data_IF_393534190116
#
_entry.id   IF_393534190116
#
_cell.length_a   1.000
_cell.length_b   1.000
_cell.length_c   1.000
_cell.angle_alpha   90.00
_cell.angle_beta   90.00
_cell.angle_gamma   90.00
#
_symmetry.space_group_name_H-M   'P 1'
#
loop_
_entity.id
_entity.type
_entity.pdbx_description
1 polymer ?
#
# COMPACT_ATOMS: atom_id res chain seq x y z
N UNK A 1 15.65 1.59 -2.47
CA UNK A 1 14.31 0.88 -3.20
C UNK A 1 14.36 1.55 -4.27
N UNK A 2 14.00 0.72 -5.67
CA UNK A 2 13.60 1.14 -6.61
C UNK A 2 12.20 1.19 -6.75
N UNK A 3 11.87 2.01 -6.29
CA UNK A 3 9.90 2.35 -6.25
C UNK A 3 9.24 2.78 -7.09
N UNK A 4 8.33 1.90 -7.42
CA UNK A 4 7.33 1.87 -8.57
C UNK A 4 6.27 2.47 -7.57
N UNK A 5 5.68 3.41 -8.55
CA UNK A 5 4.32 3.62 -8.49
C UNK A 5 3.66 2.53 -8.41
N UNK A 6 2.26 2.66 -7.67
CA UNK A 6 1.44 1.24 -7.10
C UNK A 6 0.99 0.96 -8.55
N UNK A 7 0.71 -0.09 -8.89
CA UNK A 7 0.09 -0.89 -9.72
C UNK A 7 -1.69 -0.97 -9.80
N UNK A 8 -2.62 -0.82 -10.60
CA UNK A 8 -4.10 -0.91 -10.21
C UNK A 8 -4.16 -1.85 -9.85
N UNK A 9 -3.98 -2.98 -9.93
CA UNK A 9 -4.14 -4.01 -8.80
C UNK A 9 -4.14 -3.76 -7.47
N UNK A 10 -3.19 -3.08 -7.15
CA UNK A 10 -2.63 -3.09 -5.55
C UNK A 10 -3.62 -1.96 -4.83
N UNK A 11 -3.69 -0.82 -5.72
CA UNK A 11 -4.85 -0.04 -5.63
C UNK A 11 -6.10 -0.27 -5.34
N UNK A 12 -6.57 -1.56 -6.25
CA UNK A 12 -8.17 -1.93 -5.81
C UNK A 12 -8.03 -2.80 -4.47
N UNK A 13 -6.87 -3.53 -4.44
CA UNK A 13 -6.88 -4.45 -3.27
C UNK A 13 -6.51 -3.56 -2.22
N UNK A 14 -5.73 -2.71 -2.18
CA UNK A 14 -6.11 -1.82 -0.76
C UNK A 14 -7.59 -1.09 -0.67
N UNK A 15 -7.77 -0.77 -1.24
CA UNK A 15 -9.35 0.02 -1.27
C UNK A 15 -10.40 -1.39 -0.66
N UNK A 16 -10.18 -2.54 -1.49
CA UNK A 16 -11.39 -3.52 -1.11
C UNK A 16 -10.94 -3.84 0.16
N UNK A 17 -9.73 -4.03 0.79
CA UNK A 17 -9.54 -4.28 2.31
C UNK A 17 -9.44 -3.27 3.20
N UNK A 18 -9.46 -2.18 2.56
CA UNK A 18 -9.79 -0.95 3.38
C UNK A 18 -11.62 -0.76 3.88
N UNK A 19 -12.30 -0.94 2.55
CA UNK A 19 -13.93 -0.92 2.75
C UNK A 19 -14.25 -2.15 3.86
N UNK A 20 -13.43 -3.06 4.09
CA UNK A 20 -13.88 -4.43 4.84
C UNK A 20 -13.33 -3.87 6.10
N UNK A 21 -12.32 -3.89 6.72
CA UNK A 21 -11.42 -3.37 7.40
C UNK A 21 -10.58 -2.08 8.14
N UNK A 22 -11.19 -1.26 7.23
CA UNK A 22 -10.66 -0.03 7.88
C UNK A 22 -9.34 -0.23 8.21
N UNK A 23 -8.64 -0.08 9.30
CA UNK A 23 -7.39 0.53 9.75
C UNK A 23 -7.36 -0.23 10.97
N UNK A 24 -8.44 -1.52 11.37
CA UNK A 24 -8.55 -2.43 12.28
C UNK A 24 -7.67 -3.99 12.02
N UNK A 25 -7.53 -4.81 12.64
CA UNK A 25 -6.70 -5.79 12.52
C UNK A 25 -7.27 -6.56 11.71
N UNK A 26 -6.64 -7.64 10.69
CA UNK A 26 -7.19 -8.70 9.70
C UNK A 26 -6.00 -10.18 9.72
N UNK A 27 -6.46 -10.66 9.38
CA UNK A 27 -5.69 -12.16 9.28
C UNK A 27 -5.30 -12.50 7.68
N UNK A 28 -4.95 -13.54 7.49
CA UNK A 28 -4.83 -13.70 5.84
C UNK A 28 -5.79 -14.23 5.18
N UNK A 29 -6.48 -15.15 6.24
CA UNK A 29 -7.75 -15.67 5.60
C UNK A 29 -8.92 -14.95 5.37
N UNK A 30 -9.06 -13.90 5.94
CA UNK A 30 -9.98 -12.90 6.29
C UNK A 30 -9.87 -12.33 4.72
N UNK A 31 -8.61 -12.05 4.72
CA UNK A 31 -7.83 -11.09 3.16
C UNK A 31 -8.03 -12.14 2.25
N UNK A 32 -8.07 -13.37 2.04
CA UNK A 32 -8.49 -14.08 0.91
C UNK A 32 -9.98 -14.16 0.78
N UNK A 33 -10.51 -14.38 1.87
CA UNK A 33 -12.28 -14.16 1.85
C UNK A 33 -12.43 -13.16 0.88
N UNK A 34 -12.46 -11.80 1.51
CA UNK A 34 -12.32 -10.70 0.85
C UNK A 34 -12.49 -10.61 -0.92
N UNK A 35 -11.21 -10.97 -0.70
CA UNK A 35 -10.30 -10.92 -2.03
C UNK A 35 -10.37 -12.05 -3.33
N UNK A 36 -11.09 -12.89 -2.66
CA UNK A 36 -11.42 -14.53 -3.29
C UNK A 36 -12.14 -13.82 -4.76
N UNK A 37 -13.44 -13.50 -4.76
CA UNK A 37 -13.90 -13.05 -5.59
C UNK A 37 -13.36 -12.93 -6.80
N UNK A 38 -12.16 -12.43 -7.10
CA UNK A 38 -11.53 -11.05 -7.99
C UNK A 38 -9.94 -12.01 -8.11
N UNK A 39 -9.44 -12.29 -7.21
CA UNK A 39 -7.52 -12.51 -7.54
C UNK A 39 -7.76 -14.02 -6.63
N UNK A 40 -6.92 -14.95 -6.91
CA UNK A 40 -6.28 -15.82 -6.39
C UNK A 40 -5.13 -15.60 -5.33
N UNK A 41 -5.48 -16.90 -4.08
CA UNK A 41 -4.56 -16.47 -3.11
C UNK A 41 -3.16 -15.96 -3.30
N UNK A 42 -2.35 -16.59 -4.53
CA UNK A 42 -1.03 -16.34 -4.84
C UNK A 42 -1.05 -14.23 -4.83
N UNK A 43 -1.85 -14.56 -5.84
CA UNK A 43 -2.14 -12.87 -6.13
C UNK A 43 -2.12 -11.64 -4.73
N UNK A 44 -3.34 -12.31 -4.21
CA UNK A 44 -4.09 -11.90 -3.14
C UNK A 44 -2.30 -11.76 -1.85
N UNK A 45 -1.46 -12.59 -1.78
CA UNK A 45 -0.62 -12.70 -0.76
C UNK A 45 0.27 -12.11 -1.14
N UNK A 46 0.84 -11.80 -2.20
CA UNK A 46 2.03 -11.31 -2.96
C UNK A 46 1.91 -9.66 -3.21
N UNK A 47 0.76 -9.80 -3.41
CA UNK A 47 0.28 -7.69 -3.44
C UNK A 47 0.19 -7.54 -1.50
N UNK A 48 -0.11 -8.22 -0.65
CA UNK A 48 0.02 -8.20 0.69
C UNK A 48 1.15 -8.02 1.25
N UNK A 49 2.33 -8.98 0.66
CA UNK A 49 3.59 -8.53 0.79
C UNK A 49 4.33 -7.60 0.42
N UNK A 50 4.11 -7.14 -0.75
CA UNK A 50 4.56 -6.16 -1.58
C UNK A 50 4.35 -4.95 -0.65
N UNK A 51 3.00 -4.56 -0.40
CA UNK A 51 2.46 -3.41 0.38
C UNK A 51 2.73 -3.69 1.81
N UNK A 52 3.38 -4.75 2.11
CA UNK A 52 4.07 -4.66 3.34
C UNK A 52 5.35 -4.00 3.29
N UNK A 53 6.21 -4.48 2.04
CA UNK A 53 7.48 -3.58 1.65
C UNK A 53 7.62 -2.24 1.73
N UNK A 54 6.47 -1.84 1.14
CA UNK A 54 6.79 -0.42 1.17
C UNK A 54 6.04 0.40 1.92
N UNK A 55 5.48 -0.67 3.20
CA UNK A 55 5.07 0.48 4.54
C UNK A 55 3.56 1.01 4.50
N UNK A 56 2.27 0.48 2.81
CA UNK A 56 1.20 0.78 3.14
C UNK A 56 0.28 -0.18 3.97
N UNK A 57 0.83 -1.32 4.12
CA UNK A 57 0.49 -2.61 5.31
C UNK A 57 1.21 -2.72 5.98
N UNK A 58 1.32 -2.99 7.66
CA UNK A 58 1.91 -3.27 8.55
C UNK A 58 1.85 -4.67 9.00
N UNK A 59 2.61 -5.26 9.08
CA UNK A 59 2.82 -7.01 9.43
C UNK A 59 2.21 -6.84 10.97
N UNK A 60 1.50 -7.51 11.78
CA UNK A 60 1.43 -7.19 13.16
C UNK A 60 2.26 -8.84 13.81
N UNK A 61 2.09 -10.06 12.98
CA UNK A 61 2.07 -10.88 13.90
C UNK A 61 2.27 -11.88 12.48
N UNK A 62 2.83 -13.29 12.23
CA UNK A 62 2.94 -14.15 11.22
C UNK A 62 1.73 -14.44 10.52
N UNK A 63 0.49 -13.91 10.83
CA UNK A 63 -0.75 -14.13 9.84
C UNK A 63 -1.48 -13.00 9.98
N UNK A 64 -0.99 -11.68 10.99
CA UNK A 64 -1.81 -10.54 11.43
C UNK A 64 -1.71 -9.38 10.27
N UNK A 65 -2.31 -8.77 9.96
CA UNK A 65 -1.76 -7.46 9.13
C UNK A 65 -3.16 -5.93 9.69
N UNK A 66 -2.60 -5.05 9.33
CA UNK A 66 -2.94 -3.90 9.27
C UNK A 66 -3.07 -2.98 8.17
N UNK A 67 -3.75 -2.28 7.27
CA UNK A 67 -4.11 -1.44 6.55
C UNK A 67 -3.40 -0.11 7.35
N UNK A 68 -1.97 0.80 6.41
CA UNK A 68 -1.80 1.97 7.54
C UNK A 68 -2.75 3.02 5.96
N UNK A 69 -2.81 4.42 7.02
CA UNK A 69 -3.27 5.44 6.06
C UNK A 69 -2.86 5.58 4.92
N UNK A 70 -3.19 5.81 3.54
CA UNK A 70 -3.41 5.66 2.23
C UNK A 70 -2.06 7.21 1.74
N UNK A 71 -2.88 8.27 2.64
CA UNK A 71 -2.51 9.78 2.64
C UNK A 71 -0.72 9.84 3.47
N UNK A 72 -0.65 8.96 4.74
CA UNK A 72 0.89 9.32 5.13
C UNK A 72 1.43 8.16 3.93
N UNK A 73 1.18 7.18 3.45
CA UNK A 73 2.11 6.59 2.00
C UNK A 73 2.04 7.53 1.44
N UNK A 74 1.33 8.48 0.64
CA UNK A 74 1.08 9.52 -0.39
C UNK A 74 2.38 10.49 0.23
N UNK A 75 2.09 10.80 1.50
CA UNK A 75 3.18 11.91 1.47
C UNK A 75 4.55 11.95 2.08
N UNK A 76 4.88 10.59 2.58
CA UNK A 76 5.97 10.11 3.02
C UNK A 76 6.96 9.75 2.10
N UNK A 77 5.98 8.45 0.87
CA UNK A 77 6.92 8.17 -0.12
C UNK A 77 6.92 8.35 -1.37
N UNK A 78 6.23 9.19 -1.45
CA UNK A 78 5.76 9.67 -3.12
C UNK A 78 6.14 10.95 -3.38
N UNK A 79 5.44 11.97 -2.36
CA UNK A 79 5.64 13.47 -2.39
C UNK A 79 6.56 14.01 -2.00
N UNK A 80 7.20 13.74 -0.64
CA UNK A 80 8.44 14.39 -0.39
C UNK A 80 9.61 14.21 -1.02
N UNK A 81 10.16 13.20 -2.06
CA UNK A 81 11.17 12.92 -2.95
C UNK A 81 10.73 13.73 -3.94
N UNK A 82 9.87 13.99 -4.52
CA UNK A 82 8.89 14.40 -5.85
C UNK A 82 9.21 15.96 -5.76
N UNK A 83 8.38 16.66 -4.61
CA UNK A 83 8.21 18.42 -4.28
C UNK A 83 9.50 18.69 -3.81
N UNK A 84 10.59 17.91 -3.13
CA UNK A 84 11.93 18.52 -3.24
C UNK A 84 12.64 18.37 -4.21
N UNK A 85 12.46 17.81 -5.31
CA UNK A 85 12.86 17.70 -6.48
C UNK A 85 12.29 19.23 -7.27
N UNK A 86 11.35 19.28 -7.09
CA UNK A 86 10.36 20.30 -7.89
C UNK A 86 11.22 21.85 -7.40
N UNK A 87 11.51 21.64 -5.80
CA UNK A 87 12.02 23.10 -5.59
C UNK A 87 13.18 23.36 -5.76
N UNK A 88 13.97 22.12 -6.05
CA UNK A 88 15.51 22.37 -6.64
C UNK A 88 15.15 22.63 -7.63
N UNK A 89 14.43 22.06 -8.72
CA UNK A 89 14.32 22.92 -10.00
C UNK A 89 13.90 24.46 -10.26
N UNK A 90 12.86 24.83 -9.37
CA UNK A 90 12.59 26.39 -9.24
C UNK A 90 13.75 27.29 -8.65
N UNK A 91 14.33 26.63 -7.69
CA UNK A 91 15.40 27.24 -7.61
C UNK A 91 16.77 27.55 -8.49
N UNK A 92 16.95 27.19 -9.22
CA UNK A 92 17.70 27.07 -10.28
C UNK A 92 17.05 27.74 -11.74
N UNK A 93 16.04 28.05 -11.77
CA UNK A 93 15.30 28.85 -12.38
C UNK A 93 14.84 30.31 -12.85
N UNK A 94 14.71 30.44 -11.46
CA UNK A 94 14.23 31.89 -10.68
C UNK A 94 16.16 32.02 -9.96
#
# INVERSE_FOLDING_TARGET
>A
MNMRWLKKREVIIYFLLFKKFRYEKFNIADAFSVLGPYFSKKVTYNSISYMTKIGLITKLSNVEYRLNPFDDFVLSFLAKPYLERRVTLRRRIQ
#
